data_IF_932274835059
#
_entry.id   IF_932274835059
#
_cell.length_a   1.000
_cell.length_b   1.000
_cell.length_c   1.000
_cell.angle_alpha   90.00
_cell.angle_beta   90.00
_cell.angle_gamma   90.00
#
_symmetry.space_group_name_H-M   'P 1'
#
loop_
_entity.id
_entity.type
_entity.pdbx_description
1 polymer ?
#
# COMPACT_ATOMS: atom_id res chain seq x y z
N UNK A 1 -0.51 12.74 -2.46
CA UNK A 1 -1.22 12.31 -4.22
C UNK A 1 -0.64 11.51 -4.97
N UNK A 2 -1.25 10.44 -5.64
CA UNK A 2 -0.68 9.20 -5.61
C UNK A 2 -0.06 9.68 -7.75
N UNK A 3 0.54 8.60 -7.67
CA UNK A 3 1.23 9.01 -9.46
C UNK A 3 0.04 8.44 -10.38
N UNK A 4 -0.44 9.36 -10.74
CA UNK A 4 -1.68 9.76 -11.69
C UNK A 4 -1.25 9.04 -13.31
N UNK A 5 -0.02 9.06 -13.69
CA UNK A 5 -0.08 8.72 -14.75
C UNK A 5 0.20 7.28 -15.03
N UNK A 6 0.88 6.85 -14.02
CA UNK A 6 1.43 4.97 -13.79
C UNK A 6 -0.05 4.64 -13.52
N UNK A 7 -0.81 5.32 -13.20
CA UNK A 7 -2.42 4.77 -12.35
C UNK A 7 -3.42 4.75 -14.01
N UNK A 8 -3.38 5.47 -15.04
CA UNK A 8 -3.65 5.68 -16.12
C UNK A 8 -3.46 4.52 -17.04
N UNK A 9 -1.91 4.48 -17.31
CA UNK A 9 -1.26 3.61 -18.28
C UNK A 9 -1.58 2.06 -17.93
N UNK A 10 -1.70 1.52 -16.03
CA UNK A 10 -1.87 0.47 -15.53
C UNK A 10 -3.47 0.36 -15.91
N UNK A 11 -4.33 1.22 -15.47
CA UNK A 11 -5.68 0.78 -16.00
C UNK A 11 -6.49 0.50 -17.53
N UNK A 12 -5.20 0.95 -18.57
CA UNK A 12 -5.58 1.29 -19.87
C UNK A 12 -5.21 -0.56 -20.22
N UNK A 13 -3.94 -0.85 -19.37
CA UNK A 13 -3.15 -2.23 -19.70
C UNK A 13 -4.45 -3.47 -19.04
N UNK A 14 -4.71 -3.08 -18.25
CA UNK A 14 -5.73 -3.95 -17.21
C UNK A 14 -7.40 -4.23 -18.13
N UNK A 15 -7.16 -3.09 -18.61
CA UNK A 15 -8.77 -2.68 -19.33
C UNK A 15 -8.22 -3.50 -21.01
N UNK A 16 -7.27 -3.73 -21.37
CA UNK A 16 -6.87 -4.54 -22.64
C UNK A 16 -6.82 -6.37 -22.35
N UNK A 17 -6.40 -6.37 -21.48
CA UNK A 17 -6.39 -7.36 -20.41
C UNK A 17 -7.68 -8.57 -20.60
N UNK A 18 -8.55 -7.45 -19.80
CA UNK A 18 -9.80 -8.19 -19.63
C UNK A 18 -10.27 -8.46 -21.36
N UNK A 19 -10.32 -7.42 -21.56
CA UNK A 19 -11.03 -7.68 -23.42
C UNK A 19 -10.12 -8.46 -24.24
N UNK A 20 -8.91 -9.05 -23.97
CA UNK A 20 -8.36 -10.25 -24.42
C UNK A 20 -8.61 -11.56 -24.17
N UNK A 21 -9.41 -11.67 -22.89
CA UNK A 21 -10.43 -12.38 -22.46
C UNK A 21 -9.43 -13.54 -21.31
N UNK A 22 -9.00 -12.91 -20.95
CA UNK A 22 -7.80 -13.12 -19.89
C UNK A 22 -8.78 -13.19 -18.60
N UNK A 23 -8.69 -13.87 -17.86
CA UNK A 23 -9.05 -14.76 -16.42
C UNK A 23 -9.37 -13.20 -15.31
N UNK A 24 -10.37 -13.16 -15.46
CA UNK A 24 -9.94 -12.02 -14.19
C UNK A 24 -9.45 -12.21 -12.94
N UNK A 25 -10.13 -13.58 -12.52
CA UNK A 25 -9.18 -13.84 -10.94
C UNK A 25 -7.68 -13.92 -10.97
N UNK A 26 -7.40 -14.36 -12.36
CA UNK A 26 -5.70 -14.18 -12.34
C UNK A 26 -5.01 -12.93 -12.74
N UNK A 27 -5.76 -11.65 -13.00
CA UNK A 27 -5.56 -10.46 -13.56
C UNK A 27 -5.44 -9.33 -11.77
N UNK A 28 -6.91 -9.87 -10.83
CA UNK A 28 -6.92 -9.27 -9.74
C UNK A 28 -5.68 -9.89 -8.96
N UNK A 29 -5.41 -11.03 -8.51
CA UNK A 29 -4.08 -11.80 -7.97
C UNK A 29 -2.84 -11.01 -8.42
N UNK A 30 -2.52 -10.46 -9.52
CA UNK A 30 -1.49 -9.52 -9.67
C UNK A 30 -1.43 -8.65 -9.46
N UNK A 31 -2.80 -7.70 -9.56
CA UNK A 31 -2.55 -6.48 -8.52
C UNK A 31 -2.67 -6.44 -7.28
N UNK A 32 -3.81 -7.22 -6.77
CA UNK A 32 -3.70 -7.29 -5.18
C UNK A 32 -2.05 -7.24 -4.21
N UNK A 33 -2.54 -6.91 -3.29
CA UNK A 33 -1.30 -6.65 -2.57
C UNK A 33 -0.15 -5.80 -2.81
N UNK A 34 -0.13 -5.04 -4.45
CA UNK A 34 0.49 -4.22 -4.58
C UNK A 34 0.68 -3.30 -3.65
N UNK A 35 2.08 -2.86 -2.98
CA UNK A 35 2.26 -1.29 -1.81
C UNK A 35 3.22 -0.75 -2.65
N UNK A 36 2.19 1.15 -2.49
CA UNK A 36 3.12 2.12 -2.61
C UNK A 36 3.53 2.87 -1.09
N UNK A 37 4.20 3.36 -1.46
CA UNK A 37 5.04 4.09 0.14
C UNK A 37 4.19 5.32 0.46
N UNK A 38 3.69 5.56 -0.89
CA UNK A 38 2.96 7.05 -1.06
C UNK A 38 1.23 6.87 0.02
N UNK A 39 0.51 5.72 -0.81
CA UNK A 39 -0.61 5.13 -0.33
C UNK A 39 -0.36 4.60 1.35
N UNK A 40 0.97 3.74 1.51
CA UNK A 40 1.08 3.23 3.39
C UNK A 40 1.33 4.49 3.98
N UNK A 41 1.99 5.60 3.50
CA UNK A 41 2.42 6.23 4.61
C UNK A 41 1.24 7.48 5.00
N UNK A 42 0.02 7.55 4.32
CA UNK A 42 -1.48 8.50 3.89
C UNK A 42 -2.20 7.68 5.14
N UNK A 43 -2.43 8.12 6.10
CA UNK A 43 -3.83 7.42 7.14
C UNK A 43 -4.94 7.52 6.59
N UNK A 44 -5.18 8.43 5.71
CA UNK A 44 -6.37 8.43 5.06
C UNK A 44 -6.60 7.57 4.14
N UNK A 45 -5.83 6.55 4.02
CA UNK A 45 -6.04 5.92 2.22
C UNK A 45 -6.13 4.44 2.60
N UNK A 46 -7.18 3.49 2.21
CA UNK A 46 -7.84 2.22 2.66
C UNK A 46 -7.18 1.09 1.49
N UNK A 47 -5.89 1.82 0.98
CA UNK A 47 -5.48 1.01 -0.54
C UNK A 47 -4.29 0.85 0.19
N UNK A 48 -3.57 -0.39 -0.74
CA UNK A 48 -2.19 -0.44 -0.91
C UNK A 48 -1.50 0.17 -1.82
N UNK A 49 -1.76 0.56 -2.90
CA UNK A 49 -1.78 1.24 -3.80
C UNK A 49 -2.62 1.53 -4.68
N UNK A 50 -1.98 2.22 -5.83
CA UNK A 50 -3.45 2.64 -7.03
C UNK A 50 -3.51 1.22 -8.04
N UNK A 51 -3.08 0.09 -8.11
CA UNK A 51 -3.30 -1.24 -8.62
C UNK A 51 -4.16 -1.88 -7.48
N UNK A 52 -3.69 -1.86 -6.75
CA UNK A 52 -4.67 -2.70 -5.72
C UNK A 52 -5.87 -2.20 -5.04
N UNK A 53 -6.10 -0.47 -5.30
CA UNK A 53 -7.34 -0.03 -5.12
C UNK A 53 -8.39 -0.27 -6.84
N UNK A 54 -7.32 -0.47 -7.95
CA UNK A 54 -7.95 -0.68 -9.59
C UNK A 54 -9.02 -1.93 -8.67
N UNK A 55 -7.86 -2.97 -8.49
CA UNK A 55 -8.30 -4.41 -8.47
C UNK A 55 -9.56 -4.81 -7.48
N UNK A 56 -9.71 -3.62 -6.19
CA UNK A 56 -11.24 -3.83 -5.28
C UNK A 56 -11.93 -3.30 -6.08
N UNK A 57 -11.94 -1.92 -6.90
CA UNK A 57 -12.86 -1.68 -7.77
C UNK A 57 -13.45 -2.56 -8.56
N UNK A 58 -12.27 -3.47 -9.33
CA UNK A 58 -13.25 -4.36 -10.05
C UNK A 58 -13.65 -5.48 -9.65
N UNK A 59 -13.20 -6.03 -8.18
CA UNK A 59 -13.67 -7.06 -7.62
C UNK A 59 -15.43 -6.46 -7.05
N UNK A 60 -15.25 -5.42 -6.84
CA UNK A 60 -16.50 -5.10 -6.34
C UNK A 60 -17.61 -4.56 -7.48
N UNK A 61 -17.39 -4.16 -8.70
CA UNK A 61 -18.10 -4.65 -9.87
C UNK A 61 -18.98 -5.62 -9.84
N UNK A 62 -17.93 -7.13 -10.10
CA UNK A 62 -18.28 -8.19 -10.09
C UNK A 62 -19.03 -9.05 -8.97
N UNK A 63 -18.61 -8.65 -8.34
CA UNK A 63 -19.23 -9.98 -6.77
C UNK A 63 -20.43 -8.70 -6.04
N UNK A 64 -20.21 -7.73 -5.99
CA UNK A 64 -21.17 -6.69 -5.51
C UNK A 64 -21.19 -6.10 -3.90
N UNK A 65 -19.61 -6.62 -3.71
CA UNK A 65 -18.77 -6.41 -2.04
C UNK A 65 -17.20 -5.86 -2.19
N UNK A 66 -17.08 -5.06 -1.74
CA UNK A 66 -15.39 -4.94 -1.59
C UNK A 66 -15.41 -5.66 -0.33
N UNK A 67 -14.00 -6.55 -0.33
CA UNK A 67 -12.89 -6.93 1.37
C UNK A 67 -12.72 -5.36 1.62
N UNK A 68 -12.97 -4.23 1.27
CA UNK A 68 -12.71 -3.02 2.40
C UNK A 68 -12.33 -3.85 3.90
N UNK A 69 -11.58 -4.46 3.90
CA UNK A 69 -10.77 -5.24 5.08
C UNK A 69 -10.74 -3.51 5.80
N UNK A 70 -11.81 -2.86 6.27
CA UNK A 70 -11.47 -1.06 7.07
C UNK A 70 -11.10 -1.70 8.27
N UNK A 71 -10.47 -2.64 8.47
CA UNK A 71 -9.29 -3.02 10.10
C UNK A 71 -8.57 -3.20 9.45
N UNK A 72 -7.80 -2.66 8.09
CA UNK A 72 -6.50 -2.26 7.56
C UNK A 72 -5.86 -1.00 8.13
N UNK A 73 -5.55 -1.05 9.47
CA UNK A 73 -5.09 0.11 9.48
C UNK A 73 -3.57 -0.34 9.71
N UNK A 74 -3.31 -1.05 8.21
CA UNK A 74 -1.98 -1.16 7.76
C UNK A 74 -1.45 0.24 6.73
N UNK A 75 -1.09 1.03 7.71
CA UNK A 75 0.00 1.37 7.80
C UNK A 75 1.39 1.02 8.32
N UNK A 76 2.74 0.91 7.77
CA UNK A 76 3.44 -0.41 8.26
C UNK A 76 3.36 -0.51 9.70
N UNK A 77 3.05 -1.32 9.85
CA UNK A 77 3.59 -2.47 11.49
C UNK A 77 5.19 -2.18 11.29
N UNK A 78 5.78 -1.90 10.57
CA UNK A 78 7.45 -2.03 10.33
C UNK A 78 8.45 -0.37 9.90
N UNK A 79 7.29 0.76 9.87
CA UNK A 79 7.57 2.00 10.11
C UNK A 79 7.78 2.78 11.35
N UNK A 80 8.80 2.72 12.11
CA UNK A 80 8.50 3.43 13.45
C UNK A 80 9.19 4.57 13.37
N UNK A 81 8.69 5.80 13.85
CA UNK A 81 9.18 7.16 13.71
C UNK A 81 9.44 7.75 14.73
N UNK A 82 10.78 8.12 14.48
CA UNK A 82 11.38 8.68 16.45
C UNK A 82 10.42 9.24 16.71
N UNK A 83 10.28 9.23 18.30
CA UNK A 83 8.94 9.65 18.75
C UNK A 83 10.09 10.91 19.67
N UNK A 84 11.11 11.24 19.34
CA UNK A 84 12.06 12.59 20.38
C UNK A 84 11.30 13.72 19.16
N UNK A 85 10.76 14.02 20.22
CA UNK A 85 10.17 15.81 19.33
C UNK A 85 11.53 16.71 18.90
N UNK A 86 11.02 16.89 17.03
CA UNK A 86 11.91 17.39 16.42
C UNK A 86 13.04 16.85 15.45
N UNK A 87 12.73 15.59 15.92
CA UNK A 87 13.61 14.51 14.97
C UNK A 87 13.02 13.93 13.38
N UNK A 88 11.82 13.46 14.20
CA UNK A 88 10.89 12.61 12.62
C UNK A 88 11.06 11.72 11.62
N UNK A 89 12.89 11.04 12.75
CA UNK A 89 13.34 10.30 11.10
C UNK A 89 13.09 8.85 11.29
N UNK A 90 13.29 8.19 10.21
CA UNK A 90 12.62 6.70 10.11
C UNK A 90 13.70 6.08 11.05
N UNK A 91 13.44 5.13 11.75
CA UNK A 91 13.43 4.30 12.57
C UNK A 91 13.81 2.66 11.81
N UNK A 92 15.48 2.88 12.24
CA UNK A 92 15.62 1.17 11.23
C UNK A 92 16.00 0.36 12.23
N UNK A 93 15.65 -1.01 11.66
CA UNK A 93 16.05 -2.30 12.36
C UNK A 93 17.39 -2.82 12.81
N UNK A 94 17.68 -2.77 13.66
CA UNK A 94 19.64 -3.67 13.84
C UNK A 94 19.37 -4.32 15.20
N UNK A 95 19.45 -5.45 14.93
CA UNK A 95 19.63 -7.16 16.38
C UNK A 95 18.50 -6.72 17.03
N UNK A 96 17.36 -6.31 16.65
CA UNK A 96 16.17 -6.70 17.73
C UNK A 96 15.81 -5.52 18.21
N UNK A 97 16.19 -4.35 17.94
CA UNK A 97 15.98 -3.07 18.73
C UNK A 97 15.17 -2.03 16.92
N UNK A 98 15.19 -0.86 17.11
CA UNK A 98 14.75 -0.06 16.37
C UNK A 98 15.16 1.23 16.95
N UNK A 99 16.46 1.83 15.68
CA UNK A 99 17.26 2.72 16.22
C UNK A 99 17.06 3.83 15.10
N UNK A 100 17.20 4.99 15.56
CA UNK A 100 16.91 5.98 14.78
C UNK A 100 18.41 6.81 14.69
N UNK A 101 18.96 7.15 13.18
CA UNK A 101 20.52 7.39 13.34
C UNK A 101 20.51 8.83 13.25
N UNK A 102 19.24 9.59 13.24
CA UNK A 102 19.35 10.98 13.01
C UNK A 102 19.14 11.73 14.57
N UNK A 103 18.27 10.93 15.25
CA UNK A 103 18.51 11.41 17.01
C UNK A 103 19.01 10.49 17.79
N UNK A 104 19.84 9.50 17.62
CA UNK A 104 20.12 8.23 18.47
C UNK A 104 18.99 7.76 18.84
N UNK A 105 18.13 7.85 19.38
CA UNK A 105 17.05 7.32 19.53
C UNK A 105 16.89 5.29 19.38
N UNK A 106 17.17 4.81 20.51
CA UNK A 106 16.38 3.17 19.95
C UNK A 106 15.58 2.41 21.17
N UNK A 107 14.79 1.66 20.60
CA UNK A 107 13.53 1.15 21.25
C UNK A 107 13.76 -0.27 20.99
N UNK A 108 14.03 -1.41 21.76
CA UNK A 108 14.33 -2.56 21.45
C UNK A 108 13.04 -3.67 21.75
N UNK A 109 12.64 -4.61 21.34
CA UNK A 109 11.74 -5.07 21.38
C UNK A 109 11.60 -6.23 22.90
#
# INVERSE_FOLDING_TARGET
EGCAALSEAVSRLISITIRSGIDIDAILKQVEGIRCVTCIADENTHVLSCPDAIGKAIEFYLRGSNKFDLNIKSGPKSIMICPEEGCGGIMQPEGGCYVCRSCGFSKCS
#
